data_IF_788615798274
#
_entry.id   IF_788615798274
#
_cell.length_a   1.000
_cell.length_b   1.000
_cell.length_c   1.000
_cell.angle_alpha   90.00
_cell.angle_beta   90.00
_cell.angle_gamma   90.00
#
_symmetry.space_group_name_H-M   'P 1'
#
loop_
_entity.id
_entity.type
_entity.pdbx_description
1 polymer ?
#
# COMPACT_ATOMS: atom_id res chain seq x y z
N UNK A 1 1.54 -11.99 -15.67
CA UNK A 1 -0.15 -11.81 -15.83
C UNK A 1 -0.90 -10.74 -14.85
N UNK A 2 -0.90 -9.69 -14.58
CA UNK A 2 -1.18 -8.47 -12.93
C UNK A 2 -2.90 -9.44 -13.17
N UNK A 3 -3.43 -9.53 -12.16
CA UNK A 3 -5.13 -9.51 -11.63
C UNK A 3 -5.39 -8.19 -11.34
N UNK A 4 -6.34 -7.93 -11.98
CA UNK A 4 -6.77 -6.54 -11.71
C UNK A 4 -8.39 -7.19 -10.53
N UNK A 5 -8.13 -6.87 -9.16
CA UNK A 5 -9.20 -7.21 -8.61
C UNK A 5 -10.24 -6.57 -8.59
N UNK A 6 -11.47 -6.53 -9.14
CA UNK A 6 -12.67 -5.73 -9.09
C UNK A 6 -13.27 -5.80 -8.36
N UNK A 7 -13.79 -4.48 -7.41
CA UNK A 7 -14.32 -4.24 -6.30
C UNK A 7 -16.08 -3.62 -6.05
N UNK A 8 -16.79 -4.11 -7.42
CA UNK A 8 -17.93 -4.40 -7.68
C UNK A 8 -19.01 -5.43 -6.99
N UNK A 9 -19.54 -5.15 -6.04
CA UNK A 9 -20.19 -5.89 -5.12
C UNK A 9 -20.62 -5.51 -3.49
N UNK A 10 -21.68 -4.54 -2.96
CA UNK A 10 -21.68 -4.08 -1.10
C UNK A 10 -21.77 -5.09 -0.33
N UNK A 11 -20.77 -5.68 0.00
CA UNK A 11 -20.89 -6.46 1.42
C UNK A 11 -18.99 -6.34 1.98
N UNK A 12 -18.73 -6.38 3.14
CA UNK A 12 -18.07 -6.00 4.03
C UNK A 12 -17.09 -7.20 3.63
N UNK A 13 -16.07 -6.28 2.86
CA UNK A 13 -15.00 -6.89 2.71
C UNK A 13 -13.16 -6.44 3.08
N UNK A 14 -13.09 -7.77 4.30
CA UNK A 14 -12.07 -8.05 4.84
C UNK A 14 -10.60 -8.47 3.80
N UNK A 15 -9.86 -7.91 3.83
CA UNK A 15 -8.72 -8.50 3.15
C UNK A 15 -7.47 -8.40 4.24
N UNK A 16 -7.52 -9.71 4.91
CA UNK A 16 -6.79 -10.00 5.88
C UNK A 16 -5.11 -10.71 4.92
N UNK A 17 -3.48 -10.45 5.55
CA UNK A 17 -2.52 -10.95 4.42
C UNK A 17 -2.32 -11.22 5.64
N UNK A 18 -1.82 -12.51 6.24
CA UNK A 18 -0.91 -13.24 7.47
C UNK A 18 -0.02 -13.96 6.97
N UNK A 19 1.64 -13.56 6.80
CA UNK A 19 2.26 -14.80 6.44
C UNK A 19 3.24 -15.65 7.56
N UNK A 20 2.99 -16.87 7.50
CA UNK A 20 3.51 -17.95 8.80
C UNK A 20 4.37 -19.04 7.62
N UNK A 21 5.13 -19.13 7.00
CA UNK A 21 5.91 -20.56 6.65
C UNK A 21 7.21 -20.67 7.58
N UNK A 22 8.10 -21.49 7.82
CA UNK A 22 9.07 -22.13 8.49
C UNK A 22 10.17 -22.09 7.73
N UNK A 23 11.53 -21.93 8.24
CA UNK A 23 12.41 -21.69 7.22
C UNK A 23 12.74 -23.03 6.09
N UNK A 24 13.44 -22.87 5.25
CA UNK A 24 13.24 -23.69 3.88
C UNK A 24 12.06 -24.05 3.21
N UNK A 25 12.08 -23.06 2.11
CA UNK A 25 11.46 -23.31 1.20
C UNK A 25 11.28 -22.03 0.01
N UNK A 26 11.51 -22.39 -1.24
CA UNK A 26 11.45 -20.79 -1.74
C UNK A 26 10.54 -19.85 -1.76
N UNK A 27 11.20 -18.15 -1.78
CA UNK A 27 10.78 -17.39 -2.16
C UNK A 27 9.20 -17.54 -2.49
N UNK A 28 8.12 -17.14 -1.40
CA UNK A 28 6.73 -16.64 -1.51
C UNK A 28 6.73 -15.59 -1.67
N UNK A 29 7.27 -14.75 -2.46
CA UNK A 29 7.71 -13.64 -2.88
C UNK A 29 5.46 -13.29 -3.10
N UNK A 30 5.29 -12.45 -2.14
CA UNK A 30 3.77 -11.88 -2.57
C UNK A 30 3.78 -10.70 -3.82
N UNK A 31 3.63 -10.68 -4.81
CA UNK A 31 3.01 -9.63 -6.01
C UNK A 31 2.43 -8.49 -5.18
N UNK A 32 3.11 -7.60 -5.95
CA UNK A 32 2.35 -6.49 -5.55
C UNK A 32 0.86 -6.09 -4.62
N UNK A 33 0.59 -5.59 -3.57
CA UNK A 33 -0.81 -5.31 -3.30
C UNK A 33 -0.98 -3.98 -3.45
N UNK A 34 -2.60 -4.14 -3.64
CA UNK A 34 -3.13 -2.76 -4.77
C UNK A 34 -4.41 -3.16 -4.39
N UNK A 35 -4.99 -1.98 -3.61
CA UNK A 35 -6.24 -1.92 -3.05
C UNK A 35 -7.00 -0.54 -3.39
N UNK A 36 -8.10 -0.78 -3.74
CA UNK A 36 -8.80 0.58 -4.03
C UNK A 36 -10.28 0.26 -4.20
N UNK A 37 -11.38 1.62 -3.81
CA UNK A 37 -12.77 1.46 -3.38
C UNK A 37 -13.14 0.36 -2.17
N UNK A 38 -12.32 0.31 -1.18
CA UNK A 38 -12.17 -0.69 -0.32
C UNK A 38 -11.97 0.29 1.16
N UNK A 39 -12.37 -0.64 2.47
CA UNK A 39 -12.34 0.37 3.45
C UNK A 39 -12.03 -1.52 4.44
N UNK A 40 -11.51 -1.01 5.91
CA UNK A 40 -11.19 -1.46 7.12
C UNK A 40 -9.88 -2.80 6.45
N UNK A 41 -9.01 -2.25 6.27
CA UNK A 41 -8.15 -3.14 5.31
C UNK A 41 -6.64 -3.10 6.21
N UNK A 42 -6.46 -4.45 6.28
CA UNK A 42 -5.60 -5.02 7.38
C UNK A 42 -3.91 -5.48 6.83
N UNK A 43 -3.04 -5.22 6.68
CA UNK A 43 -1.64 -5.53 5.98
C UNK A 43 -0.78 -5.66 7.58
N UNK A 44 -0.34 -7.00 7.14
CA UNK A 44 0.48 -7.44 8.69
C UNK A 44 1.18 -8.63 8.32
N UNK A 45 2.49 -8.16 9.23
CA UNK A 45 3.85 -9.18 9.04
C UNK A 45 4.28 -9.82 8.36
N UNK A 46 3.88 -9.30 6.81
CA UNK A 46 4.49 -9.69 5.67
C UNK A 46 5.84 -9.27 4.91
N UNK A 47 5.87 -10.02 4.00
CA UNK A 47 7.15 -9.59 3.01
C UNK A 47 6.95 -9.58 1.57
N UNK A 48 7.30 -8.35 1.06
CA UNK A 48 6.65 -8.19 -0.07
C UNK A 48 7.68 -7.40 -0.80
N UNK A 49 7.73 -8.33 -2.36
CA UNK A 49 8.88 -7.57 -3.25
C UNK A 49 8.45 -7.65 -4.75
N UNK A 50 8.31 -6.67 -5.78
CA UNK A 50 7.91 -6.84 -6.84
C UNK A 50 8.28 -6.03 -7.36
N UNK A 51 9.20 -5.14 -7.61
CA UNK A 51 10.32 -4.72 -7.80
C UNK A 51 9.66 -3.04 -8.13
N UNK A 52 8.21 -2.41 -7.95
CA UNK A 52 7.27 -1.69 -8.00
C UNK A 52 6.88 -1.33 -6.11
N UNK A 53 5.46 -0.46 -6.26
CA UNK A 53 5.14 -0.22 -4.77
C UNK A 53 4.44 -1.73 -4.50
N UNK A 54 5.01 -2.21 -2.96
CA UNK A 54 5.26 -3.02 -2.13
C UNK A 54 3.66 -2.79 -1.96
N UNK A 55 2.97 -1.43 -1.69
CA UNK A 55 1.34 -1.23 -1.72
C UNK A 55 0.97 -0.37 -2.27
N UNK A 56 0.06 -0.25 -2.40
CA UNK A 56 -0.35 1.17 -3.55
C UNK A 56 -2.38 0.95 -3.42
N UNK A 57 -1.99 1.71 -2.50
CA UNK A 57 -3.72 3.05 -1.63
C UNK A 57 -4.15 3.48 -3.09
N UNK A 58 -5.43 3.17 -3.71
CA UNK A 58 -6.21 3.82 -4.90
C UNK A 58 -7.38 4.71 -4.34
N UNK A 59 -7.64 5.34 -4.48
CA UNK A 59 -9.14 6.02 -4.49
C UNK A 59 -10.40 5.03 -4.10
N UNK A 60 -11.23 6.10 -3.14
CA UNK A 60 -11.88 5.27 -2.38
C UNK A 60 -11.55 4.38 -0.96
N UNK A 61 -10.33 4.61 -0.53
CA UNK A 61 -10.09 3.81 0.92
C UNK A 61 -9.89 4.55 1.66
N UNK A 62 -10.83 4.02 2.66
CA UNK A 62 -10.61 4.21 3.96
C UNK A 62 -10.11 3.49 5.04
N UNK A 63 -9.51 3.83 6.21
CA UNK A 63 -9.36 2.70 7.73
C UNK A 63 -8.43 1.79 6.92
N UNK A 64 -7.19 2.18 6.74
CA UNK A 64 -6.35 1.07 6.19
C UNK A 64 -4.99 0.84 7.12
N UNK A 65 -4.74 -0.06 7.91
CA UNK A 65 -3.40 -0.29 9.00
C UNK A 65 -2.81 -1.42 8.26
N UNK A 66 -1.40 -0.82 8.18
CA UNK A 66 -0.10 -1.27 7.54
C UNK A 66 0.49 -1.77 8.18
N UNK A 67 0.91 -2.56 9.35
CA UNK A 67 1.96 -3.09 10.16
C UNK A 67 3.07 -4.20 9.93
N UNK A 68 4.25 -4.11 10.40
CA UNK A 68 5.18 -5.13 10.54
C UNK A 68 5.41 -5.85 9.03
N UNK A 69 5.67 -4.53 8.15
CA UNK A 69 5.94 -5.21 7.30
C UNK A 69 7.55 -4.91 6.68
N UNK A 70 7.84 -5.85 5.98
CA UNK A 70 9.12 -5.72 5.21
C UNK A 70 8.89 -5.79 3.65
N UNK A 71 8.90 -4.40 3.47
CA UNK A 71 8.76 -4.12 2.16
C UNK A 71 10.36 -4.08 1.05
N UNK A 72 10.29 -4.63 -0.36
CA UNK A 72 11.24 -4.34 -1.23
C UNK A 72 12.15 -5.64 -1.63
N UNK A 73 13.01 -5.15 -2.71
CA UNK A 73 13.38 -3.93 -3.53
C UNK A 73 12.16 -3.74 -4.16
N UNK A 74 12.05 -2.29 -4.70
CA UNK A 74 11.10 -1.82 -5.46
C UNK A 74 10.77 -0.04 -4.84
N UNK A 75 9.50 0.55 -5.19
CA UNK A 75 9.40 1.87 -5.11
C UNK A 75 9.05 2.37 -3.74
N UNK A 76 8.63 1.18 -2.46
CA UNK A 76 8.32 1.41 -1.13
C UNK A 76 6.70 1.30 -1.25
N UNK A 77 6.05 1.58 0.06
CA UNK A 77 4.32 2.08 0.02
C UNK A 77 3.87 3.44 -0.18
N UNK A 78 3.51 3.57 -1.58
CA UNK A 78 2.25 4.40 -1.98
C UNK A 78 0.74 5.09 -1.55
N UNK A 79 0.72 5.66 -1.26
CA UNK A 79 -1.27 6.65 -1.71
C UNK A 79 -0.82 6.85 -3.26
N UNK A 80 -1.74 6.32 -4.08
CA UNK A 80 -2.26 6.72 -5.54
C UNK A 80 -1.39 6.00 -6.28
N UNK A 81 -1.45 6.42 -7.34
CA UNK A 81 -1.75 7.66 -7.99
C UNK A 81 -3.44 8.31 -7.81
N UNK A 82 -3.43 9.66 -7.49
CA UNK A 82 -4.88 9.61 -7.15
C UNK A 82 -5.35 10.59 -8.22
N UNK A 83 -7.12 10.72 -8.37
CA UNK A 83 -7.27 11.97 -9.52
C UNK A 83 -6.96 11.92 -10.91
N UNK A 84 -6.52 10.37 -11.18
CA UNK A 84 -6.45 10.18 -12.90
C UNK A 84 -7.65 11.09 -14.11
N UNK A 85 -7.10 11.55 -14.73
CA UNK A 85 -8.13 11.99 -15.51
C UNK A 85 -9.03 12.99 -15.66
N UNK A 86 -8.44 14.02 -14.64
CA UNK A 86 -9.38 14.77 -13.66
C UNK A 86 -10.62 14.36 -12.52
N UNK A 87 -10.43 13.29 -12.13
CA UNK A 87 -11.41 12.76 -11.64
C UNK A 87 -11.20 12.89 -10.20
N UNK A 88 -12.19 12.93 -9.43
CA UNK A 88 -12.38 13.44 -7.48
C UNK A 88 -11.58 12.07 -7.39
N UNK A 89 -10.74 11.71 -5.94
CA UNK A 89 -10.56 10.54 -5.32
C UNK A 89 -10.20 11.03 -4.10
N UNK A 90 -10.60 10.49 -3.03
CA UNK A 90 -10.83 10.85 -1.53
C UNK A 90 -9.84 9.42 -1.12
N UNK A 91 -8.69 9.61 0.15
CA UNK A 91 -8.09 8.46 0.85
C UNK A 91 -8.28 8.99 2.06
N UNK A 92 -8.58 8.27 2.92
CA UNK A 92 -8.58 8.93 4.68
C UNK A 92 -8.16 7.98 5.75
N UNK A 93 -7.70 8.42 6.62
CA UNK A 93 -7.36 7.05 7.68
C UNK A 93 -6.40 6.32 7.18
N UNK A 94 -5.30 6.44 7.01
CA UNK A 94 -4.60 5.81 6.87
C UNK A 94 -3.08 5.61 7.56
N UNK A 95 -2.79 3.93 8.11
CA UNK A 95 -1.64 4.07 9.00
C UNK A 95 -0.56 3.07 8.42
N UNK A 96 1.02 3.48 8.28
CA UNK A 96 2.02 2.64 8.18
C UNK A 96 2.56 2.72 9.14
N UNK A 97 3.10 1.31 9.76
CA UNK A 97 3.98 1.44 10.98
C UNK A 97 4.97 0.71 11.35
N UNK A 98 5.70 0.35 11.94
CA UNK A 98 6.54 -0.41 12.52
C UNK A 98 7.25 -1.71 11.14
N UNK A 99 7.65 -0.66 10.29
CA UNK A 99 7.97 -1.28 9.04
C UNK A 99 9.28 -0.72 8.41
N UNK A 100 9.92 -1.92 7.77
CA UNK A 100 11.06 -1.78 7.04
C UNK A 100 10.80 -1.81 5.19
N UNK A 101 11.38 -0.78 4.97
CA UNK A 101 11.36 -0.78 3.61
C UNK A 101 12.67 -0.60 2.93
N UNK A 102 13.64 -1.45 2.57
CA UNK A 102 14.30 -1.96 1.87
C UNK A 102 14.64 -1.55 0.19
N UNK A 103 15.99 -1.24 0.19
CA UNK A 103 16.57 -1.46 -1.35
C UNK A 103 15.34 -0.79 -2.60
N UNK A 104 14.91 0.10 -2.02
CA UNK A 104 13.79 0.97 -2.74
C UNK A 104 13.97 2.34 -2.98
N UNK A 105 13.52 2.62 -4.20
CA UNK A 105 13.42 4.43 -4.32
C UNK A 105 13.09 5.25 -3.24
N UNK A 106 11.53 4.69 -3.14
CA UNK A 106 11.13 5.57 -1.13
C UNK A 106 11.01 4.63 -0.48
N UNK A 107 10.54 5.15 0.45
CA UNK A 107 10.03 5.00 1.75
C UNK A 107 8.22 4.75 1.95
N UNK A 108 8.10 5.68 2.29
CA UNK A 108 6.26 6.24 2.16
C UNK A 108 6.44 7.36 1.25
N UNK A 109 5.28 7.35 -0.11
CA UNK A 109 4.61 8.16 -0.61
C UNK A 109 3.77 8.49 -0.92
N UNK A 110 2.96 9.85 -1.39
CA UNK A 110 1.80 10.59 -1.65
C UNK A 110 1.66 10.70 -3.07
N UNK A 111 1.22 10.39 -4.50
CA UNK A 111 0.98 10.37 -5.69
C UNK A 111 -0.15 10.98 -6.02
N UNK A 112 -0.59 12.04 -6.90
CA UNK A 112 -1.60 12.50 -7.07
C UNK A 112 -1.43 13.24 -8.75
N UNK A 113 -2.38 13.12 -9.55
CA UNK A 113 -2.22 13.81 -11.10
C UNK A 113 -2.70 15.30 -11.16
N UNK A 114 -2.17 15.95 -11.68
CA UNK A 114 -2.36 17.57 -11.65
C UNK A 114 -4.24 17.64 -13.10
N UNK A 115 -4.86 18.13 -12.07
CA UNK A 115 -5.93 18.60 -12.62
C UNK A 115 -6.78 17.46 -11.82
N UNK A 116 -6.56 16.47 -10.94
CA UNK A 116 -7.07 15.81 -10.37
C UNK A 116 -7.83 16.66 -9.34
N UNK A 117 -9.18 15.80 -8.54
CA UNK A 117 -9.31 16.60 -6.91
C UNK A 117 -9.82 15.80 -6.16
N UNK A 118 -10.39 16.24 -4.78
CA UNK A 118 -10.38 15.32 -3.62
C UNK A 118 -9.50 15.62 -2.72
N UNK A 119 -9.44 15.56 -1.54
CA UNK A 119 -8.88 14.82 -0.32
C UNK A 119 -7.80 13.62 -0.15
N UNK A 120 -6.69 13.87 0.58
CA UNK A 120 -5.98 12.60 1.30
C UNK A 120 -6.22 13.13 2.82
N UNK A 121 -6.62 12.65 4.23
CA UNK A 121 -6.65 13.09 5.30
C UNK A 121 -6.16 11.99 6.23
N UNK A 122 -5.58 12.01 7.40
CA UNK A 122 -5.34 11.45 8.36
C UNK A 122 -4.06 10.13 7.95
N UNK A 123 -3.47 10.94 7.52
CA UNK A 123 -2.51 9.12 7.05
C UNK A 123 -1.32 9.76 8.34
N UNK A 124 -1.13 8.67 8.90
CA UNK A 124 0.35 8.12 9.57
C UNK A 124 0.82 7.71 9.61
N UNK A 125 2.26 8.12 9.32
CA UNK A 125 3.68 6.96 9.08
C UNK A 125 4.64 6.98 10.47
N UNK A 126 4.87 6.15 10.82
CA UNK A 126 5.42 6.25 12.28
C UNK A 126 6.91 4.46 12.19
N UNK A 127 7.50 4.69 12.80
CA UNK A 127 8.39 3.93 13.04
C UNK A 127 8.77 3.01 11.51
N UNK A 128 9.16 3.85 10.70
CA UNK A 128 9.88 3.78 9.60
C UNK A 128 11.13 3.44 9.11
N UNK A 129 11.75 2.32 9.03
CA UNK A 129 13.06 2.32 8.88
C UNK A 129 13.24 2.00 7.32
N UNK A 130 13.69 3.58 6.72
CA UNK A 130 13.36 3.10 5.44
C UNK A 130 15.00 3.65 4.21
N UNK A 131 15.09 3.63 3.09
CA UNK A 131 16.02 4.28 2.15
C UNK A 131 15.74 5.79 1.47
N UNK A 132 17.12 5.67 0.47
CA UNK A 132 17.64 7.11 0.18
C UNK A 132 16.46 8.65 0.12
N UNK A 133 15.10 7.91 -0.09
CA UNK A 133 13.87 8.82 0.07
C UNK A 133 13.32 8.26 1.11
N UNK A 134 13.34 9.03 2.25
CA UNK A 134 12.44 8.34 3.78
C UNK A 134 10.90 8.48 3.00
N UNK A 135 10.34 9.67 2.77
CA UNK A 135 9.36 10.52 2.47
C UNK A 135 9.02 11.09 1.05
N UNK A 136 8.11 10.83 0.24
CA UNK A 136 7.94 11.88 -0.69
C UNK A 136 6.72 12.08 -1.24
#
# INVERSE_FOLDING_TARGET
>A
MYGKWNTDSGLPRYVLVVPLLPAKSLAAVMSRVHIENTNDVKIYNSVISDGDDCVSIGAGCHDVDIKNITCGPGHGISIGSLGNHNSRACVSNITVRDSVIKVSDNGVRIKTWQGGSGTVSGVTFSNIHSVRNPIL
#
